data_IF_931232989812
#
_entry.id   IF_931232989812
#
_cell.length_a   1.000
_cell.length_b   1.000
_cell.length_c   1.000
_cell.angle_alpha   90.00
_cell.angle_beta   90.00
_cell.angle_gamma   90.00
#
_symmetry.space_group_name_H-M   'P 1'
#
loop_
_entity.id
_entity.type
_entity.pdbx_description
1 polymer ?
#
# COMPACT_ATOMS: atom_id res chain seq x y z
N UNK A 1 3.19 28.35 -9.52
CA UNK A 1 2.88 26.92 -10.05
C UNK A 1 2.90 25.68 -8.92
N UNK A 2 1.94 25.02 -8.73
CA UNK A 2 1.77 24.02 -8.00
C UNK A 2 3.44 23.40 -7.58
N UNK A 3 3.64 23.54 -6.59
CA UNK A 3 4.86 22.94 -5.99
C UNK A 3 4.30 21.61 -5.79
N UNK A 4 5.16 20.37 -5.91
CA UNK A 4 5.51 19.15 -5.66
C UNK A 4 6.59 18.73 -5.15
N UNK A 5 6.96 18.05 -3.91
CA UNK A 5 7.57 17.88 -3.00
C UNK A 5 8.28 16.46 -3.85
N UNK A 6 10.15 16.58 -3.95
CA UNK A 6 10.34 15.14 -4.09
C UNK A 6 9.39 13.93 -3.65
N UNK A 7 8.99 12.51 -4.06
CA UNK A 7 9.00 11.53 -3.43
C UNK A 7 9.59 11.08 -2.86
N UNK A 8 10.39 11.20 -1.86
CA UNK A 8 11.31 10.52 -1.27
C UNK A 8 11.49 9.25 -1.21
N UNK A 9 10.93 8.44 -0.59
CA UNK A 9 10.59 7.08 -0.63
C UNK A 9 11.08 6.60 -2.48
N UNK A 10 10.42 6.94 -3.15
CA UNK A 10 10.72 6.50 -4.68
C UNK A 10 12.36 6.97 -4.80
N UNK A 11 12.57 8.08 -4.65
CA UNK A 11 14.15 8.37 -5.00
C UNK A 11 15.44 8.18 -4.21
N UNK A 12 14.66 7.29 -2.92
CA UNK A 12 15.73 6.71 -2.23
C UNK A 12 15.61 4.98 -2.77
N UNK A 13 14.68 4.39 -3.37
CA UNK A 13 14.59 3.25 -4.40
C UNK A 13 14.78 3.22 -5.68
N UNK A 14 15.21 3.63 -6.12
CA UNK A 14 15.87 4.17 -7.60
C UNK A 14 16.91 4.30 -7.03
N UNK A 15 17.93 5.03 -6.49
CA UNK A 15 18.96 5.06 -6.05
C UNK A 15 19.81 3.87 -5.87
N UNK A 16 19.31 3.24 -5.01
CA UNK A 16 19.31 1.41 -4.80
C UNK A 16 18.98 0.20 -5.20
N UNK A 17 17.77 -0.03 -5.48
CA UNK A 17 16.78 -1.04 -5.73
C UNK A 17 17.58 -2.01 -6.98
N UNK A 18 18.50 -1.19 -8.09
CA UNK A 18 19.06 -2.11 -9.36
C UNK A 18 20.32 -2.98 -9.25
N UNK A 19 20.69 -1.68 -7.95
CA UNK A 19 22.05 -2.32 -7.51
C UNK A 19 22.02 -2.88 -6.05
N UNK A 20 21.15 -3.42 -5.46
CA UNK A 20 21.45 -4.18 -4.25
C UNK A 20 21.19 -5.54 -4.25
N UNK A 21 22.01 -6.61 -3.73
CA UNK A 21 21.78 -8.13 -4.12
C UNK A 21 20.77 -8.59 -2.96
N UNK A 22 20.28 -7.90 -1.91
CA UNK A 22 19.80 -8.44 -0.78
C UNK A 22 18.32 -6.76 -0.73
N UNK A 23 17.09 -7.55 -1.44
CA UNK A 23 16.27 -6.40 -1.31
C UNK A 23 15.51 -6.27 0.13
N UNK A 24 15.60 -5.83 0.76
CA UNK A 24 14.72 -5.57 2.01
C UNK A 24 13.73 -4.90 2.21
N UNK A 25 13.81 -3.78 0.85
CA UNK A 25 12.80 -2.57 0.67
C UNK A 25 11.61 -2.92 0.02
N UNK A 26 11.70 -3.58 -0.59
CA UNK A 26 10.52 -4.00 -1.25
C UNK A 26 9.07 -4.01 -0.84
N UNK A 27 8.00 -3.65 -1.39
CA UNK A 27 6.71 -3.76 -0.70
C UNK A 27 5.93 -4.38 -1.79
N UNK A 28 5.96 -5.25 -2.48
CA UNK A 28 5.22 -6.18 -3.35
C UNK A 28 5.70 -7.61 -2.79
N UNK A 29 4.66 -8.43 -2.69
CA UNK A 29 4.74 -10.05 -2.72
C UNK A 29 6.02 -10.31 -3.64
N UNK A 30 6.21 -11.59 -3.26
CA UNK A 30 7.63 -12.07 -4.52
C UNK A 30 6.67 -12.52 -6.22
N UNK A 31 7.54 -11.62 -6.53
CA UNK A 31 6.88 -11.50 -8.24
C UNK A 31 6.40 -12.98 -8.73
N UNK A 32 5.46 -12.88 -9.66
CA UNK A 32 5.08 -14.30 -10.02
C UNK A 32 5.04 -13.88 -11.91
N UNK A 33 5.51 -14.63 -12.22
CA UNK A 33 5.67 -15.25 -13.75
C UNK A 33 4.06 -15.32 -13.88
N UNK A 34 4.08 -15.93 -15.32
CA UNK A 34 3.16 -16.83 -15.97
C UNK A 34 2.93 -17.65 -15.61
N UNK A 35 4.10 -18.71 -15.62
CA UNK A 35 4.25 -19.40 -16.00
C UNK A 35 4.19 -20.10 -13.77
N UNK A 36 4.89 -19.64 -13.29
CA UNK A 36 4.41 -19.37 -11.95
C UNK A 36 3.13 -19.62 -11.25
N UNK A 37 2.31 -18.46 -11.89
CA UNK A 37 0.66 -18.79 -11.74
C UNK A 37 0.37 -19.76 -12.86
N UNK A 38 0.33 -20.64 -13.74
CA UNK A 38 -0.12 -21.57 -14.18
C UNK A 38 0.38 -22.96 -13.66
N UNK A 39 1.54 -22.93 -13.13
CA UNK A 39 1.74 -24.26 -11.95
C UNK A 39 0.87 -23.75 -10.71
N UNK A 40 0.65 -23.21 -10.27
CA UNK A 40 0.25 -22.63 -8.71
C UNK A 40 -1.55 -23.18 -9.26
N UNK A 41 -1.92 -22.89 -10.30
CA UNK A 41 -3.45 -22.73 -10.40
C UNK A 41 -3.56 -23.87 -10.94
N UNK A 42 -3.14 -24.58 -12.12
CA UNK A 42 -3.03 -25.46 -12.98
C UNK A 42 -3.99 -25.33 -14.48
N UNK A 43 -4.03 -24.24 -14.37
CA UNK A 43 -5.05 -23.27 -15.15
C UNK A 43 -3.85 -22.61 -16.60
N UNK A 44 -3.78 -22.97 -17.50
CA UNK A 44 -2.62 -22.27 -18.47
C UNK A 44 -3.11 -20.22 -18.75
N UNK A 45 -2.55 -19.88 -19.71
CA UNK A 45 -2.71 -18.68 -19.89
C UNK A 45 -2.52 -19.14 -21.29
N UNK A 46 -3.16 -18.22 -22.21
CA UNK A 46 -3.28 -18.36 -23.66
C UNK A 46 -3.37 -16.82 -24.13
N UNK A 47 -2.47 -16.58 -24.69
CA UNK A 47 -2.70 -14.97 -25.18
C UNK A 47 -3.55 -14.79 -26.57
N UNK A 48 -4.80 -14.34 -26.70
CA UNK A 48 -5.59 -14.05 -27.93
C UNK A 48 -4.59 -13.64 -28.76
N UNK A 49 -4.39 -14.02 -29.35
CA UNK A 49 -3.12 -13.79 -31.09
C UNK A 49 -3.92 -12.70 -31.80
N UNK A 50 -5.27 -13.01 -32.09
CA UNK A 50 -6.07 -12.23 -33.00
C UNK A 50 -6.26 -11.13 -32.32
N UNK A 51 -6.37 -11.01 -31.03
CA UNK A 51 -6.67 -9.66 -30.56
C UNK A 51 -6.26 -8.74 -30.95
N UNK A 52 -7.35 -7.45 -31.36
CA UNK A 52 -7.06 -6.11 -31.92
C UNK A 52 -6.54 -5.83 -30.91
N UNK A 53 -4.77 -4.97 -30.93
CA UNK A 53 -4.61 -4.10 -29.83
C UNK A 53 -5.31 -2.32 -29.88
N UNK A 54 -6.53 -2.63 -29.89
CA UNK A 54 -6.99 -0.81 -29.72
C UNK A 54 -7.62 -0.49 -28.33
N UNK A 55 -8.07 0.81 -27.84
CA UNK A 55 -8.77 1.08 -26.96
C UNK A 55 -9.58 0.31 -26.15
N UNK A 56 -10.54 -0.64 -26.64
CA UNK A 56 -11.74 -1.26 -25.94
C UNK A 56 -12.77 -0.20 -24.85
N UNK A 57 -12.78 -0.94 -23.89
CA UNK A 57 -13.55 -0.96 -22.69
C UNK A 57 -12.22 0.20 -21.77
N UNK A 58 -12.97 1.69 -21.93
CA UNK A 58 -12.27 3.18 -21.47
C UNK A 58 -12.45 2.38 -20.10
N UNK A 59 -12.99 2.10 -19.27
CA UNK A 59 -13.57 2.34 -17.55
C UNK A 59 -12.54 0.53 -17.53
N UNK A 60 -11.58 0.07 -18.24
CA UNK A 60 -11.38 -1.49 -18.15
C UNK A 60 -12.40 -2.73 -18.46
N UNK A 61 -12.49 -3.86 -19.00
CA UNK A 61 -13.21 -4.32 -19.49
C UNK A 61 -14.17 -5.20 -18.54
N UNK A 62 -15.40 -5.68 -18.81
CA UNK A 62 -16.55 -5.66 -18.08
C UNK A 62 -16.41 -7.04 -17.27
N UNK A 63 -15.61 -7.97 -17.83
CA UNK A 63 -15.18 -9.20 -16.82
C UNK A 63 -14.40 -8.76 -15.93
N UNK A 64 -12.94 -7.83 -16.27
CA UNK A 64 -12.24 -7.42 -14.77
C UNK A 64 -12.46 -6.64 -14.07
N UNK A 65 -13.89 -5.76 -14.33
CA UNK A 65 -14.36 -5.24 -13.53
C UNK A 65 -15.52 -6.01 -12.24
N UNK A 66 -16.25 -6.91 -13.17
CA UNK A 66 -16.96 -8.26 -12.16
C UNK A 66 -15.93 -8.56 -11.63
N UNK A 67 -14.56 -9.34 -11.64
CA UNK A 67 -13.58 -10.01 -10.92
C UNK A 67 -13.36 -9.70 -9.64
N UNK A 68 -12.95 -7.86 -10.20
CA UNK A 68 -12.30 -6.87 -8.86
C UNK A 68 -13.66 -7.21 -8.08
N UNK A 69 -14.77 -6.61 -7.90
CA UNK A 69 -16.08 -6.16 -7.80
C UNK A 69 -16.31 -7.51 -6.69
N UNK A 70 -15.61 -8.99 -6.95
CA UNK A 70 -15.91 -9.87 -6.05
C UNK A 70 -14.80 -10.30 -4.75
N UNK A 71 -13.60 -9.15 -4.91
CA UNK A 71 -12.97 -8.76 -3.70
C UNK A 71 -13.56 -8.27 -2.80
N UNK A 72 -14.88 -7.29 -2.63
CA UNK A 72 -15.59 -6.92 -1.90
C UNK A 72 -16.54 -7.34 -1.66
N UNK A 73 -17.74 -6.62 -0.75
CA UNK A 73 -18.65 -7.19 -0.31
C UNK A 73 -20.03 -7.25 -1.88
N UNK A 74 -20.92 -8.21 -1.43
CA UNK A 74 -21.82 -8.08 -2.11
C UNK A 74 -22.98 -7.03 -2.89
N UNK A 75 -22.66 -6.00 -2.22
CA UNK A 75 -23.52 -5.14 -2.43
C UNK A 75 -22.84 -4.01 -4.22
N UNK A 76 -21.47 -4.39 -4.02
CA UNK A 76 -20.77 -3.67 -5.02
C UNK A 76 -20.68 -4.96 -6.57
N UNK A 77 -20.65 -3.98 -7.02
CA UNK A 77 -20.80 -4.47 -8.99
C UNK A 77 -19.81 -4.04 -9.84
N UNK A 78 -19.69 -4.87 -10.70
CA UNK A 78 -18.51 -3.75 -12.03
C UNK A 78 -18.61 -2.60 -12.23
N UNK A 79 -20.27 -1.93 -11.96
CA UNK A 79 -20.20 -0.90 -12.33
C UNK A 79 -19.89 0.39 -11.26
N UNK A 80 -19.20 0.01 -10.12
CA UNK A 80 -18.57 0.46 -9.30
C UNK A 80 -17.32 0.71 -9.46
N UNK A 81 -16.47 -0.16 -10.64
CA UNK A 81 -15.52 0.00 -10.31
C UNK A 81 -14.74 1.10 -11.70
N UNK A 82 -13.34 1.70 -11.22
CA UNK A 82 -12.87 2.34 -12.23
C UNK A 82 -11.64 1.46 -12.70
N UNK A 83 -11.28 1.23 -13.53
CA UNK A 83 -9.71 0.64 -13.62
C UNK A 83 -8.55 1.54 -14.01
N UNK A 84 -7.19 1.43 -13.88
CA UNK A 84 -6.06 2.29 -13.76
C UNK A 84 -4.71 1.99 -14.01
N UNK A 85 -4.05 2.80 -13.90
CA UNK A 85 -2.52 2.27 -14.13
C UNK A 85 -1.12 2.01 -12.76
N UNK A 86 -2.02 0.99 -12.14
CA UNK A 86 -1.89 0.83 -11.25
C UNK A 86 -2.69 1.02 -9.36
N UNK A 87 -2.70 1.41 -8.60
CA UNK A 87 -2.97 2.10 -7.30
C UNK A 87 -2.86 3.60 -7.34
N UNK A 88 -1.24 3.73 -7.31
CA UNK A 88 -0.61 4.94 -7.58
C UNK A 88 -1.11 6.12 -8.79
N UNK A 89 -2.18 5.54 -9.55
CA UNK A 89 -2.76 5.96 -10.54
C UNK A 89 -4.43 6.24 -10.28
N UNK A 90 -4.56 5.12 -9.67
CA UNK A 90 -5.96 5.64 -8.96
C UNK A 90 -6.53 6.79 -7.96
N UNK A 91 -4.99 6.90 -6.76
CA UNK A 91 -4.78 8.04 -6.02
C UNK A 91 -4.92 9.18 -6.77
N UNK A 92 -4.02 9.49 -7.46
CA UNK A 92 -3.73 10.77 -8.01
C UNK A 92 -4.97 11.42 -8.76
N UNK A 93 -5.55 10.41 -9.68
CA UNK A 93 -7.26 10.72 -10.04
C UNK A 93 -7.82 10.87 -9.41
N UNK A 94 -8.33 10.16 -7.55
CA UNK A 94 -9.28 10.61 -6.89
C UNK A 94 -9.06 11.93 -6.28
N UNK A 95 -7.66 12.63 -6.03
CA UNK A 95 -7.97 13.77 -5.64
C UNK A 95 -7.38 14.63 -6.46
N UNK A 96 -7.21 14.62 -8.22
CA UNK A 96 -7.48 15.22 -9.42
C UNK A 96 -8.49 15.86 -9.42
N UNK A 97 -9.98 14.90 -8.64
CA UNK A 97 -11.37 14.67 -8.76
C UNK A 97 -12.42 15.60 -7.90
N UNK A 98 -11.44 15.21 -6.62
CA UNK A 98 -11.94 15.58 -5.72
C UNK A 98 -11.62 16.74 -4.62
N UNK A 99 -10.77 17.02 -4.78
CA UNK A 99 -9.33 17.69 -4.11
C UNK A 99 -8.97 19.51 -4.71
N UNK A 100 -9.01 20.60 -4.15
CA UNK A 100 -8.85 21.53 -4.58
C UNK A 100 -8.49 22.71 -3.88
N UNK A 101 -8.11 23.79 -4.26
CA UNK A 101 -7.54 25.14 -3.24
C UNK A 101 -9.31 25.31 -2.02
N UNK A 102 -8.87 25.63 -0.79
CA UNK A 102 -9.48 25.97 -0.43
C UNK A 102 -10.26 24.54 0.54
N UNK A 103 -9.84 23.62 0.01
CA UNK A 103 -10.55 22.00 0.86
C UNK A 103 -9.60 22.06 1.77
N UNK A 104 -10.18 21.08 3.01
CA UNK A 104 -9.45 20.63 4.03
C UNK A 104 -9.14 19.07 4.00
N UNK A 105 -8.02 18.66 3.89
CA UNK A 105 -7.48 16.69 3.83
C UNK A 105 -7.31 16.51 5.20
N UNK A 106 -7.57 15.52 6.17
CA UNK A 106 -6.95 14.44 7.22
C UNK A 106 -6.37 13.79 6.34
N UNK A 107 -5.17 13.27 6.70
CA UNK A 107 -4.56 12.02 6.33
C UNK A 107 -3.48 11.45 7.45
N UNK A 108 -3.92 10.04 7.61
CA UNK A 108 -3.11 9.34 8.75
C UNK A 108 -1.63 9.53 8.57
N UNK A 109 -0.44 9.57 9.55
CA UNK A 109 0.76 10.04 9.29
C UNK A 109 1.42 8.97 10.57
N UNK A 110 2.38 7.98 10.16
CA UNK A 110 3.01 7.76 8.81
C UNK A 110 2.23 6.85 7.65
N UNK A 111 2.84 7.44 6.77
CA UNK A 111 1.65 6.42 5.35
C UNK A 111 2.78 6.95 4.07
N UNK A 112 2.18 6.25 2.88
CA UNK A 112 2.81 6.71 1.54
C UNK A 112 2.95 7.64 1.30
N UNK A 113 3.54 9.27 1.09
CA UNK A 113 3.72 9.80 0.92
C UNK A 113 2.91 11.03 -0.10
N UNK A 114 2.79 9.98 -1.14
CA UNK A 114 1.56 10.34 -1.91
C UNK A 114 0.24 10.61 -1.62
N UNK A 115 0.07 10.18 -0.64
CA UNK A 115 -1.41 10.43 0.17
C UNK A 115 -1.73 11.53 0.46
N UNK A 116 -0.78 12.48 0.88
CA UNK A 116 -0.77 13.50 1.37
C UNK A 116 -0.11 14.90 0.23
N UNK A 117 1.02 14.43 -0.20
CA UNK A 117 1.69 15.42 -0.82
C UNK A 117 0.45 15.51 -2.22
N UNK A 118 -0.18 15.02 -3.04
CA UNK A 118 -0.43 15.04 -3.76
C UNK A 118 -2.32 15.94 -3.57
N UNK A 119 -2.53 15.78 -2.47
CA UNK A 119 -3.44 16.37 -1.93
C UNK A 119 -3.20 18.38 -1.74
N UNK A 120 -2.07 18.44 -0.74
CA UNK A 120 -1.18 19.42 -1.24
C UNK A 120 -0.97 20.27 -2.70
N UNK A 121 -0.65 19.26 -3.57
CA UNK A 121 -0.18 19.90 -4.85
C UNK A 121 -1.14 20.61 -4.96
N UNK A 122 -2.68 19.62 -4.95
CA UNK A 122 -3.86 20.44 -5.84
C UNK A 122 -4.86 21.97 -5.04
N UNK A 123 -3.75 21.85 -3.94
CA UNK A 123 -4.16 22.95 -2.99
C UNK A 123 -4.69 23.31 -1.65
N UNK A 124 -4.83 21.63 -1.31
CA UNK A 124 -5.51 21.46 0.05
C UNK A 124 -4.39 21.62 1.20
N UNK A 125 -5.20 21.81 2.06
CA UNK A 125 -4.94 22.15 3.08
C UNK A 125 -4.64 20.46 4.18
N UNK A 126 -3.83 20.16 4.33
CA UNK A 126 -3.76 18.79 4.96
C UNK A 126 -3.42 18.70 6.17
N UNK A 127 -3.70 18.16 7.15
CA UNK A 127 -3.74 18.20 8.55
C UNK A 127 -3.28 16.43 8.63
N UNK A 128 -2.28 16.19 9.68
CA UNK A 128 -1.92 14.88 10.00
C UNK A 128 -2.21 14.22 10.57
N UNK A 129 -3.02 13.00 10.72
CA UNK A 129 -3.45 12.07 12.25
C UNK A 129 -2.76 11.54 12.44
N UNK A 130 -1.47 11.61 13.41
CA UNK A 130 -0.46 11.20 13.87
C UNK A 130 -0.83 9.13 14.51
N UNK A 131 -0.44 8.50 13.87
CA UNK A 131 -0.62 7.06 15.01
C UNK A 131 0.66 6.87 15.55
N UNK A 132 0.11 6.61 17.10
CA UNK A 132 0.82 6.82 17.82
C UNK A 132 0.96 5.85 18.94
N UNK A 133 1.81 5.21 19.32
CA UNK A 133 2.54 3.59 20.39
C UNK A 133 1.00 3.86 21.25
N UNK A 134 0.55 4.91 21.92
CA UNK A 134 -0.68 4.75 22.64
C UNK A 134 -1.83 4.39 22.17
N UNK A 135 -1.71 4.27 21.22
CA UNK A 135 -3.14 4.22 20.26
C UNK A 135 -2.53 3.08 19.54
N UNK A 136 -1.86 2.12 19.99
CA UNK A 136 -1.55 0.85 18.67
C UNK A 136 -1.00 1.12 17.49
N UNK A 137 -0.56 2.20 17.19
CA UNK A 137 -0.61 2.92 15.76
C UNK A 137 -1.96 2.28 14.87
N UNK A 138 -2.99 2.99 15.39
CA UNK A 138 -4.55 2.62 15.07
C UNK A 138 -4.52 4.41 14.62
N UNK A 139 -5.30 4.79 13.79
CA UNK A 139 -6.48 5.77 13.66
C UNK A 139 -7.19 6.41 15.27
N UNK A 140 -6.83 7.46 15.65
CA UNK A 140 -7.81 7.70 17.37
C UNK A 140 -8.59 8.78 16.73
N UNK A 141 -10.06 7.80 16.58
CA UNK A 141 -10.97 8.06 16.23
C UNK A 141 -11.64 9.80 17.19
N UNK A 142 -11.58 9.64 18.25
CA UNK A 142 -12.04 10.97 19.35
C UNK A 142 -10.69 12.05 18.71
N UNK A 143 -9.17 11.83 18.57
CA UNK A 143 -8.27 13.16 18.00
C UNK A 143 -8.63 13.22 16.51
N UNK A 144 -8.99 12.77 15.72
CA UNK A 144 -9.94 12.88 14.23
C UNK A 144 -10.93 13.63 13.76
N UNK A 145 -11.83 13.30 15.45
CA UNK A 145 -13.21 14.06 15.56
C UNK A 145 -12.64 15.26 15.45
N UNK A 146 -11.86 15.77 16.26
CA UNK A 146 -11.28 17.19 17.18
C UNK A 146 -10.75 17.48 15.69
N UNK A 147 -10.17 17.64 14.55
CA UNK A 147 -9.57 17.81 13.57
C UNK A 147 -10.33 18.25 12.55
N UNK A 148 -11.58 17.61 12.35
CA UNK A 148 -12.49 17.94 11.18
C UNK A 148 -12.78 19.39 11.38
N UNK A 149 -12.65 20.31 10.29
CA UNK A 149 -13.43 21.47 9.82
C UNK A 149 -14.26 21.57 9.20
N UNK A 150 -15.10 22.57 9.13
CA UNK A 150 -16.06 23.17 8.27
C UNK A 150 -15.95 23.02 6.57
N UNK A 151 -14.66 23.41 6.45
CA UNK A 151 -14.22 22.67 5.13
C UNK A 151 -13.92 21.13 4.23
N UNK A 152 -13.56 20.64 5.73
CA UNK A 152 -12.97 19.37 5.43
C UNK A 152 -13.68 18.17 4.00
N UNK A 153 -12.98 17.77 3.24
CA UNK A 153 -13.59 17.42 2.15
C UNK A 153 -12.97 16.03 2.01
N UNK A 154 -12.08 15.55 2.50
CA UNK A 154 -11.83 14.03 2.51
C UNK A 154 -10.94 13.72 3.91
N UNK A 155 -10.95 13.12 4.31
CA UNK A 155 -9.75 11.93 5.12
C UNK A 155 -9.69 10.52 4.12
N UNK A 156 -8.43 10.67 4.73
CA UNK A 156 -7.79 9.43 3.91
C UNK A 156 -6.32 8.39 5.36
N UNK A 157 -7.10 7.20 4.88
CA UNK A 157 -6.39 6.04 5.58
C UNK A 157 -5.70 5.28 4.82
N UNK A 158 -4.60 4.06 5.44
CA UNK A 158 -4.22 3.24 4.46
C UNK A 158 -4.18 2.16 5.50
N UNK A 159 -4.86 0.98 4.78
CA UNK A 159 -5.22 -0.40 5.31
C UNK A 159 -5.40 -1.73 4.86
N UNK A 160 -3.96 -2.56 5.28
CA UNK A 160 -3.11 -2.19 5.92
C UNK A 160 -2.32 -1.07 5.58
N UNK A 161 -1.51 -0.77 6.62
CA UNK A 161 -0.67 0.61 6.70
C UNK A 161 0.63 0.01 5.82
N UNK A 162 0.86 1.09 5.01
CA UNK A 162 2.55 1.54 4.68
C UNK A 162 2.91 2.65 5.64
N UNK A 163 4.21 2.59 6.44
CA UNK A 163 4.94 1.41 6.46
C UNK A 163 5.06 0.12 7.87
N UNK A 164 3.48 0.91 8.60
CA UNK A 164 3.61 0.07 9.81
C UNK A 164 2.93 -1.26 9.53
N UNK A 165 2.52 -1.71 8.71
CA UNK A 165 1.61 -3.27 9.21
C UNK A 165 0.54 -3.22 9.78
N UNK A 166 0.07 -2.39 10.39
CA UNK A 166 -0.77 -2.38 11.11
C UNK A 166 -2.33 -2.60 10.51
N UNK A 167 -3.07 -3.09 11.33
CA UNK A 167 -4.33 -3.33 10.29
C UNK A 167 -5.50 -2.38 11.66
N UNK A 168 -6.59 -2.05 10.90
CA UNK A 168 -7.74 -1.07 11.36
C UNK A 168 -8.59 -2.20 11.99
N UNK A 169 -9.34 -2.27 13.20
CA UNK A 169 -10.13 -2.98 13.45
C UNK A 169 -11.58 -2.93 12.62
N UNK A 170 -12.20 -3.56 12.61
CA UNK A 170 -14.22 -2.96 12.05
C UNK A 170 -14.58 -2.32 13.16
N UNK A 171 -14.64 -2.21 14.29
CA UNK A 171 -15.01 -1.38 15.17
C UNK A 171 -14.54 0.13 15.00
N UNK A 172 -12.98 0.30 14.68
CA UNK A 172 -12.51 1.47 14.59
C UNK A 172 -12.96 2.38 13.14
N UNK A 173 -12.80 1.02 11.80
CA UNK A 173 -13.23 1.40 10.60
C UNK A 173 -14.53 2.37 10.94
N UNK A 174 -15.49 1.63 11.17
CA UNK A 174 -17.30 1.73 11.38
C UNK A 174 -17.07 3.00 12.21
N UNK A 175 -16.59 3.18 13.00
CA UNK A 175 -16.70 4.59 13.46
C UNK A 175 -16.22 5.59 13.05
N UNK A 176 -15.16 5.18 12.16
CA UNK A 176 -14.48 6.40 11.04
C UNK A 176 -15.43 6.98 10.00
N UNK A 177 -16.21 5.65 9.62
CA UNK A 177 -17.22 6.04 8.48
C UNK A 177 -18.12 6.70 9.08
N UNK A 178 -18.75 6.11 10.70
CA UNK A 178 -19.55 7.51 10.94
C UNK A 178 -19.36 8.82 11.53
N UNK A 179 -18.07 8.83 11.75
CA UNK A 179 -17.61 10.27 11.94
C UNK A 179 -17.99 10.61 10.29
N UNK A 180 -17.14 10.54 8.88
CA UNK A 180 -17.78 10.82 8.15
C UNK A 180 -18.94 11.19 7.31
N UNK A 181 -20.02 10.18 7.63
CA UNK A 181 -21.37 10.01 7.33
C UNK A 181 -21.82 11.49 7.99
N UNK A 182 -21.79 11.80 9.00
CA UNK A 182 -22.34 12.86 10.04
C UNK A 182 -21.73 14.29 9.69
N UNK A 183 -20.67 14.17 8.83
CA UNK A 183 -20.31 15.17 8.35
C UNK A 183 -20.02 15.92 7.13
N UNK A 184 -20.83 14.40 6.62
CA UNK A 184 -20.84 14.51 4.92
C UNK A 184 -19.41 14.90 4.13
N UNK A 185 -18.07 13.68 4.98
CA UNK A 185 -16.94 13.96 4.34
C UNK A 185 -16.55 12.63 3.79
N UNK A 186 -16.19 12.76 2.51
CA UNK A 186 -15.42 11.41 1.79
C UNK A 186 -14.48 10.61 2.61
N UNK A 187 -14.61 9.78 2.48
CA UNK A 187 -13.57 8.49 2.99
C UNK A 187 -12.44 8.37 1.75
N UNK A 188 -11.28 7.94 1.61
CA UNK A 188 -10.54 7.49 1.46
C UNK A 188 -9.66 6.24 2.00
N UNK A 189 -9.82 5.16 1.58
CA UNK A 189 -9.11 4.12 2.17
C UNK A 189 -8.03 3.29 1.41
N UNK A 190 -6.94 3.82 1.52
CA UNK A 190 -5.75 2.94 0.19
C UNK A 190 -5.63 1.73 0.87
N UNK A 191 -6.40 0.73 0.44
CA UNK A 191 -6.65 -0.84 0.51
C UNK A 191 -5.28 -1.84 -0.25
N UNK A 192 -4.52 -1.41 -0.86
CA UNK A 192 -3.15 -1.85 -2.10
C UNK A 192 -2.40 -3.08 -1.41
N UNK A 193 -2.96 -3.28 0.18
CA UNK A 193 -2.19 -4.79 0.37
C UNK A 193 -3.81 -6.15 0.75
N UNK A 194 -4.88 -5.14 0.44
CA UNK A 194 -6.36 -6.84 0.74
C UNK A 194 -5.93 -7.36 -0.44
N UNK A 195 -6.01 -8.93 0.04
CA UNK A 195 -6.75 -8.99 1.44
C UNK A 195 -5.45 -9.65 2.39
N UNK A 196 -4.25 -9.24 2.03
CA UNK A 196 -3.06 -9.88 3.07
C UNK A 196 -3.26 -9.46 4.50
N UNK A 197 -4.08 -10.28 5.14
CA UNK A 197 -4.06 -10.22 6.55
C UNK A 197 -3.44 -11.08 7.77
N UNK A 198 -2.70 -11.26 7.34
CA UNK A 198 -1.63 -12.72 8.05
C UNK A 198 -1.38 -12.90 9.34
N UNK A 199 -1.30 -11.84 10.03
CA UNK A 199 -1.07 -12.35 11.26
C UNK A 199 -1.79 -11.67 12.36
N UNK A 200 -3.52 -11.54 12.10
CA UNK A 200 -4.17 -11.23 12.96
C UNK A 200 -4.49 -11.80 14.23
N UNK A 201 -4.71 -11.38 15.57
CA UNK A 201 -4.88 -11.55 16.88
C UNK A 201 -6.07 -12.18 16.87
N UNK A 202 -5.58 -13.50 17.69
CA UNK A 202 -7.02 -14.96 18.10
C UNK A 202 -8.25 -13.63 18.30
N UNK A 203 -9.24 -14.16 17.41
CA UNK A 203 -10.63 -13.57 17.70
C UNK A 203 -10.78 -12.00 16.68
N UNK A 204 -10.09 -11.61 15.98
CA UNK A 204 -9.83 -10.42 15.35
C UNK A 204 -10.73 -10.88 14.19
N UNK A 205 -11.69 -9.91 13.78
CA UNK A 205 -12.58 -10.37 12.36
C UNK A 205 -11.46 -9.93 11.32
N UNK A 206 -12.08 -10.47 10.27
CA UNK A 206 -11.25 -9.99 9.27
C UNK A 206 -12.06 -8.50 8.32
N UNK A 207 -10.90 -7.52 8.12
CA UNK A 207 -11.22 -6.48 7.85
C UNK A 207 -12.31 -5.93 6.93
N UNK A 208 -13.15 -5.47 7.44
CA UNK A 208 -14.07 -5.10 6.08
C UNK A 208 -13.93 -4.02 5.42
N UNK A 209 -14.05 -3.81 3.78
CA UNK A 209 -13.19 -2.77 3.32
C UNK A 209 -14.40 -1.77 3.67
N UNK A 210 -13.43 -0.31 3.54
CA UNK A 210 -14.74 1.08 3.40
C UNK A 210 -15.63 0.92 3.14
N UNK A 211 -15.50 0.84 1.46
CA UNK A 211 -16.28 0.79 0.20
C UNK A 211 -18.15 -0.34 0.87
N UNK A 212 -17.45 -1.00 1.54
CA UNK A 212 -19.05 -1.56 2.01
C UNK A 212 -19.50 -1.26 3.52
N UNK A 213 -18.65 -0.18 4.11
CA UNK A 213 -19.56 0.01 5.31
C UNK A 213 -19.76 1.71 5.09
N UNK A 214 -19.38 2.17 3.90
CA UNK A 214 -19.63 3.50 3.90
C UNK A 214 -19.85 3.98 2.09
N UNK A 215 -21.14 4.84 2.09
CA UNK A 215 -21.54 5.05 0.58
C UNK A 215 -20.82 6.13 0.02
N UNK A 216 -20.07 6.77 0.67
CA UNK A 216 -19.00 7.66 -0.05
C UNK A 216 -17.25 7.43 0.48
N UNK A 217 -17.54 6.30 0.65
CA UNK A 217 -15.74 5.72 0.77
C UNK A 217 -15.49 5.60 -0.53
N UNK A 218 -14.08 5.88 -1.03
CA UNK A 218 -13.44 5.46 -2.10
C UNK A 218 -11.97 4.37 -1.59
N UNK A 219 -12.16 3.30 -2.03
CA UNK A 219 -11.20 2.28 -1.92
C UNK A 219 -10.75 2.23 -3.40
N UNK A 220 -9.07 2.29 -2.91
CA UNK A 220 -7.58 1.97 -4.23
C UNK A 220 -7.43 1.14 -3.86
N UNK A 221 -6.79 0.00 -5.35
CA UNK A 221 -6.25 -1.56 -4.82
C UNK A 221 -5.57 -1.07 -6.11
N UNK A 222 -4.85 -2.73 -6.36
CA UNK A 222 -3.56 -2.73 -7.49
C UNK A 222 -3.30 -4.27 -7.15
N UNK A 223 -3.32 -4.61 -8.60
CA UNK A 223 -2.38 -6.12 -8.50
C UNK A 223 -1.01 -6.25 -8.38
N UNK A 224 -0.37 -4.99 -7.78
CA UNK A 224 1.60 -4.81 -7.73
C UNK A 224 1.57 -5.81 -6.16
N UNK A 225 1.02 -5.62 -5.27
CA UNK A 225 1.49 -6.15 -3.82
C UNK A 225 0.88 -7.36 -3.51
N UNK A 226 -0.33 -7.15 -3.33
CA UNK A 226 -1.17 -8.92 -2.84
C UNK A 226 -1.57 -9.69 -4.03
N UNK A 227 -1.40 -9.14 -5.31
CA UNK A 227 -1.53 -10.52 -6.31
C UNK A 227 0.01 -10.30 -7.11
N UNK A 228 1.06 -9.85 -6.52
CA UNK A 228 2.54 -10.18 -7.17
C UNK A 228 2.91 -10.59 -8.63
N UNK A 229 1.99 -9.05 -9.25
CA UNK A 229 2.27 -8.45 -10.76
C UNK A 229 2.16 -7.48 -10.84
N UNK A 230 3.68 -6.47 -10.13
CA UNK A 230 3.38 -5.58 -10.44
C UNK A 230 3.79 -4.60 -11.83
N UNK A 231 4.29 -5.44 -12.14
CA UNK A 231 5.20 -4.82 -13.84
C UNK A 231 3.73 -4.99 -14.67
N UNK A 232 2.62 -5.42 -14.38
CA UNK A 232 1.02 -5.23 -15.46
C UNK A 232 0.67 -3.89 -15.20
N UNK A 233 1.17 -2.97 -14.47
CA UNK A 233 0.52 -1.59 -13.88
C UNK A 233 -0.58 -1.59 -14.01
N UNK A 234 -0.86 -2.40 -13.15
CA UNK A 234 -3.05 -2.11 -12.89
C UNK A 234 -3.47 -2.03 -11.89
N UNK A 235 -4.38 -1.29 -11.60
CA UNK A 235 -4.94 -0.99 -10.41
C UNK A 235 -6.19 -0.41 -10.55
N UNK A 236 -7.08 -0.11 -9.56
CA UNK A 236 -8.36 0.43 -9.89
C UNK A 236 -8.87 1.26 -8.84
N UNK A 237 -10.24 2.12 -8.61
CA UNK A 237 -10.99 2.53 -7.35
C UNK A 237 -12.21 2.24 -7.94
N UNK A 238 -12.85 1.46 -6.31
CA UNK A 238 -14.13 1.24 -6.41
C UNK A 238 -15.08 2.00 -5.52
N UNK A 239 -15.97 2.61 -5.33
CA UNK A 239 -17.25 3.02 -4.29
C UNK A 239 -18.69 2.95 -5.05
N UNK A 240 -19.32 3.11 -4.02
CA UNK A 240 -20.88 3.25 -4.02
C UNK A 240 -21.15 4.53 -4.84
N UNK A 241 -20.56 5.60 -4.49
CA UNK A 241 -20.95 6.91 -5.42
C UNK A 241 -20.38 6.93 -6.84
N UNK A 242 -21.73 6.00 -7.51
CA UNK A 242 -21.20 6.89 -9.18
C UNK A 242 -21.24 7.80 -9.77
N UNK A 243 -21.30 8.99 -9.52
CA UNK A 243 -21.15 10.17 -9.57
C UNK A 243 -19.22 10.57 -9.80
N UNK A 244 -18.76 9.89 -8.56
CA UNK A 244 -17.06 10.46 -8.46
C UNK A 244 -16.33 9.40 -9.21
N UNK A 245 -16.96 8.02 -9.68
CA UNK A 245 -16.66 7.23 -10.93
C UNK A 245 -16.74 8.15 -12.05
N UNK A 246 -17.96 9.00 -12.42
CA UNK A 246 -18.24 9.35 -13.76
C UNK A 246 -16.96 10.76 -14.15
N UNK A 247 -16.79 11.62 -12.86
CA UNK A 247 -15.84 12.64 -12.68
C UNK A 247 -14.94 11.86 -12.95
N UNK A 248 -14.02 10.85 -12.15
CA UNK A 248 -13.00 10.57 -12.39
C UNK A 248 -12.57 9.71 -13.62
N UNK A 249 -13.61 9.28 -14.22
CA UNK A 249 -13.16 8.70 -15.66
C UNK A 249 -12.97 9.75 -16.62
N UNK A 250 -14.10 11.21 -16.38
CA UNK A 250 -13.91 12.50 -17.55
C UNK A 250 -12.37 13.18 -17.38
N UNK A 251 -11.46 13.06 -15.99
CA UNK A 251 -10.92 13.65 -15.87
C UNK A 251 -9.54 12.27 -16.37
N UNK A 252 -9.90 11.24 -16.14
CA UNK A 252 -9.20 10.19 -16.78
C UNK A 252 -8.64 10.18 -18.34
N UNK A 253 -9.10 10.71 -18.71
CA UNK A 253 -8.81 11.26 -20.61
C UNK A 253 -8.22 12.58 -20.88
N UNK A 254 -7.85 12.93 -20.16
CA UNK A 254 -6.53 13.94 -19.91
C UNK A 254 -5.23 13.27 -19.34
N UNK A 255 -5.55 12.46 -18.92
CA UNK A 255 -3.93 11.25 -18.12
C UNK A 255 -3.96 10.22 -19.34
N UNK A 256 -4.41 9.30 -19.65
CA UNK A 256 -4.51 7.85 -19.66
C UNK A 256 -5.31 7.25 -20.30
N UNK A 257 -6.28 7.69 -20.91
CA UNK A 257 -7.53 7.11 -21.48
C UNK A 257 -8.08 5.81 -21.16
N UNK A 258 -7.50 5.04 -20.76
CA UNK A 258 -7.58 3.59 -20.98
C UNK A 258 -5.87 3.07 -20.38
N UNK A 259 -6.65 1.68 -20.02
CA UNK A 259 -5.31 0.93 -19.40
C UNK A 259 -5.27 -0.23 -20.77
N UNK A 260 -3.97 -0.81 -20.76
CA UNK A 260 -3.57 -1.92 -21.91
C UNK A 260 -4.44 -3.27 -22.07
N UNK A 261 -4.86 -3.33 -23.10
CA UNK A 261 -5.72 -4.36 -23.51
C UNK A 261 -5.27 -5.52 -22.78
N UNK A 262 -3.81 -5.81 -23.08
CA UNK A 262 -2.79 -7.26 -22.98
C UNK A 262 -2.66 -7.13 -21.41
N UNK A 263 -2.61 -5.69 -20.81
CA UNK A 263 -2.34 -6.25 -19.21
C UNK A 263 -3.85 -6.59 -18.49
N UNK A 264 -5.18 -5.89 -18.89
CA UNK A 264 -6.18 -6.23 -18.42
C UNK A 264 -6.64 -7.50 -18.91
N UNK A 265 -5.76 -8.46 -19.41
CA UNK A 265 -6.33 -9.82 -19.86
C UNK A 265 -5.54 -10.81 -18.89
N UNK A 266 -3.98 -10.14 -19.04
CA UNK A 266 -3.17 -10.97 -17.33
C UNK A 266 -3.98 -10.63 -15.93
N UNK A 267 -4.54 -9.86 -15.70
CA UNK A 267 -5.46 -9.40 -14.35
C UNK A 267 -6.41 -10.28 -14.37
N UNK A 268 -7.04 -10.32 -15.32
CA UNK A 268 -8.29 -11.55 -15.67
C UNK A 268 -7.92 -13.06 -15.06
N UNK A 269 -6.58 -12.98 -15.75
CA UNK A 269 -6.54 -14.55 -15.41
C UNK A 269 -5.94 -14.81 -13.89
N UNK A 270 -5.18 -13.72 -13.63
CA UNK A 270 -4.38 -13.74 -12.23
C UNK A 270 -6.16 -13.42 -11.18
N UNK A 271 -6.62 -12.60 -11.68
CA UNK A 271 -7.57 -13.05 -10.38
C UNK A 271 -8.83 -13.96 -10.69
N UNK A 272 -8.81 -14.52 -11.60
CA UNK A 272 -9.41 -16.08 -11.59
C UNK A 272 -9.07 -16.73 -11.01
N UNK A 273 -7.80 -17.28 -10.67
CA UNK A 273 -6.72 -18.09 -9.86
C UNK A 273 -6.59 -17.14 -8.46
N UNK A 274 -7.14 -15.92 -8.05
CA UNK A 274 -6.50 -15.35 -6.84
C UNK A 274 -6.24 -15.68 -5.70
N UNK A 275 -7.50 -16.83 -5.24
CA UNK A 275 -7.40 -18.27 -4.08
C UNK A 275 -5.99 -18.92 -3.95
N UNK A 276 -6.01 -19.30 -5.15
CA UNK A 276 -4.06 -19.43 -5.32
C UNK A 276 -3.08 -18.76 -5.01
N UNK A 277 -2.62 -17.61 -5.66
CA UNK A 277 -1.94 -16.37 -5.49
C UNK A 277 -2.27 -16.19 -4.01
N UNK A 278 -3.41 -15.51 -3.51
CA UNK A 278 -3.16 -15.45 -2.30
C UNK A 278 -3.10 -16.29 -0.77
N UNK A 279 -3.01 -17.48 -1.50
CA UNK A 279 -3.12 -18.75 -0.39
C UNK A 279 -1.24 -18.36 -0.26
N UNK A 280 -0.13 -19.21 -1.48
CA UNK A 280 0.55 -18.96 -1.95
C UNK A 280 1.43 -17.62 -1.08
N UNK A 281 0.83 -16.30 -1.41
CA UNK A 281 1.24 -15.12 -0.83
C UNK A 281 1.67 -14.85 0.70
N UNK A 282 -0.10 -15.42 1.53
CA UNK A 282 0.10 -15.49 2.77
C UNK A 282 1.22 -16.33 3.37
N UNK A 283 1.10 -17.55 2.92
CA UNK A 283 1.90 -18.33 3.43
C UNK A 283 3.64 -17.97 3.47
N UNK A 284 3.94 -17.30 2.08
CA UNK A 284 4.57 -16.10 2.04
C UNK A 284 5.40 -15.66 3.38
N UNK A 285 4.38 -14.55 3.42
CA UNK A 285 4.54 -13.83 4.43
C UNK A 285 4.83 -13.88 6.10
N UNK A 286 3.70 -15.36 6.07
CA UNK A 286 3.65 -15.59 7.69
C UNK A 286 5.49 -16.35 7.63
N UNK A 287 5.88 -17.48 6.89
CA UNK A 287 6.93 -17.94 6.92
C UNK A 287 7.92 -16.57 7.17
N UNK A 288 8.30 -15.20 6.38
CA UNK A 288 9.58 -14.42 6.23
C UNK A 288 9.22 -13.66 7.56
N UNK A 289 7.57 -13.14 8.15
CA UNK A 289 7.53 -12.52 9.77
C UNK A 289 7.89 -13.05 10.62
N UNK A 290 7.70 -14.93 10.59
CA UNK A 290 8.18 -15.74 12.15
C UNK A 290 9.48 -15.26 11.47
N UNK A 291 10.51 -15.35 10.87
CA UNK A 291 11.77 -15.83 10.70
C UNK A 291 12.37 -14.25 10.90
N UNK A 292 11.77 -13.27 10.48
CA UNK A 292 12.33 -11.44 10.87
C UNK A 292 12.23 -11.56 12.18
N UNK A 293 10.72 -12.13 12.96
CA UNK A 293 10.72 -12.04 14.61
C UNK A 293 11.82 -12.50 15.07
N UNK A 294 12.22 -14.15 14.83
CA UNK A 294 12.97 -14.55 15.20
C UNK A 294 14.68 -13.57 15.04
N UNK A 295 15.00 -13.35 14.19
CA UNK A 295 15.89 -12.43 14.13
C UNK A 295 16.32 -11.11 15.25
N UNK A 296 14.61 -10.29 15.18
CA UNK A 296 14.68 -9.23 16.26
C UNK A 296 14.71 -9.71 17.86
N UNK A 297 14.28 -11.02 18.14
CA UNK A 297 14.24 -11.39 19.39
C UNK A 297 15.74 -12.12 19.54
N UNK A 298 16.61 -12.08 18.89
CA UNK A 298 17.87 -12.95 18.96
C UNK A 298 18.92 -11.36 18.89
N UNK A 299 18.26 -10.46 18.25
CA UNK A 299 18.94 -9.22 18.68
C UNK A 299 18.14 -7.86 19.44
N UNK A 300 17.40 -8.33 20.20
CA UNK A 300 16.91 -7.23 20.89
C UNK A 300 17.18 -6.40 21.58
N UNK A 301 18.11 -6.20 21.79
CA UNK A 301 18.85 -4.94 22.21
C UNK A 301 19.40 -3.98 20.91
N UNK A 302 19.56 -4.26 19.65
CA UNK A 302 19.47 -3.27 18.28
C UNK A 302 18.33 -2.90 17.75
N UNK A 303 17.13 -3.89 17.92
CA UNK A 303 15.96 -3.93 17.09
C UNK A 303 15.00 -4.21 18.06
N UNK A 304 13.86 -3.44 17.44
CA UNK A 304 12.81 -3.85 17.84
C UNK A 304 11.63 -3.19 17.08
N UNK A 305 10.49 -3.88 16.84
CA UNK A 305 8.98 -3.52 16.02
C UNK A 305 8.60 -2.52 16.53
N UNK A 306 8.20 -1.38 15.31
CA UNK A 306 7.39 0.16 15.76
C UNK A 306 5.92 -0.23 15.61
N UNK A 307 5.29 -1.08 16.39
CA UNK A 307 3.69 -1.68 16.37
C UNK A 307 4.05 -3.20 16.04
N UNK A 308 2.74 -3.53 16.00
CA UNK A 308 2.92 -5.41 15.26
C UNK A 308 2.63 -4.95 14.55
N UNK A 309 3.30 -5.84 13.27
CA UNK A 309 2.78 -5.87 11.99
C UNK A 309 1.26 -6.89 11.81
N UNK A 310 0.36 -6.78 11.37
CA UNK A 310 -0.55 -7.61 11.13
C UNK A 310 -1.28 -7.73 10.08
N UNK A 311 -0.73 -7.13 9.09
CA UNK A 311 -1.01 -7.23 7.39
C UNK A 311 -0.05 -6.51 6.34
N UNK A 312 -0.07 -6.43 5.39
CA UNK A 312 0.45 -6.17 4.49
C UNK A 312 1.86 -6.91 4.17
N UNK A 313 3.10 -6.21 3.99
CA UNK A 313 4.24 -7.03 3.60
C UNK A 313 5.12 -6.37 4.05
N UNK A 314 5.41 -5.12 5.01
CA UNK A 314 6.10 -4.17 5.49
C UNK A 314 6.03 -4.05 6.99
N UNK A 315 7.05 -3.46 7.68
CA UNK A 315 7.16 -3.34 8.93
C UNK A 315 8.19 -1.81 9.00
N UNK A 316 8.22 -1.50 9.91
CA UNK A 316 9.10 -1.01 10.53
C UNK A 316 10.03 -0.93 12.23
N UNK A 317 11.24 -1.16 11.82
CA UNK A 317 11.92 -1.60 12.48
C UNK A 317 12.90 -0.48 13.14
N UNK A 318 12.63 0.17 14.59
CA UNK A 318 13.45 0.55 15.37
C UNK A 318 14.76 0.22 15.42
N UNK A 319 15.88 0.92 14.78
CA UNK A 319 17.48 0.55 15.45
C UNK A 319 17.84 1.96 16.95
N UNK A 320 17.77 0.93 17.63
CA UNK A 320 18.23 1.98 19.09
C UNK A 320 19.05 2.60 19.32
N UNK A 321 19.88 2.36 18.75
CA UNK A 321 21.03 3.21 18.92
C UNK A 321 21.94 4.74 17.91
N UNK A 322 21.12 3.78 16.49
CA UNK A 322 21.38 4.82 15.11
C UNK A 322 20.26 5.90 15.04
N UNK A 323 20.30 6.81 15.26
CA UNK A 323 19.63 8.34 14.79
C UNK A 323 19.40 8.53 13.81
N UNK A 324 20.91 8.67 12.69
CA UNK A 324 21.01 8.79 11.18
C UNK A 324 20.48 8.00 10.85
N UNK A 325 19.41 7.20 10.58
CA UNK A 325 18.86 6.09 9.56
C UNK A 325 19.03 6.16 8.01
N UNK A 326 18.91 7.46 7.84
CA UNK A 326 19.62 7.79 6.44
C UNK A 326 20.42 7.41 5.38
N UNK A 327 21.58 7.59 6.58
CA UNK A 327 23.16 7.97 6.33
C UNK A 327 23.30 6.13 6.35
N UNK A 328 22.71 5.78 7.64
CA UNK A 328 22.72 3.96 7.69
C UNK A 328 22.47 3.37 6.46
N UNK A 329 20.79 3.64 6.36
CA UNK A 329 20.44 2.95 5.04
C UNK A 329 21.33 3.16 4.11
N UNK A 330 22.06 4.13 3.48
CA UNK A 330 22.99 4.27 2.64
C UNK A 330 24.17 3.59 2.70
N UNK A 331 25.08 3.65 3.52
CA UNK A 331 26.02 2.94 3.98
C UNK A 331 25.80 1.00 3.98
N UNK A 332 24.23 0.62 4.63
CA UNK A 332 24.00 -0.51 4.12
C UNK A 332 24.25 -0.99 2.86
N UNK A 333 22.94 -0.18 1.84
CA UNK A 333 22.94 -0.31 0.68
C UNK A 333 24.37 -0.72 -0.45
N UNK A 334 25.27 0.68 0.27
CA UNK A 334 26.38 0.41 -0.98
C UNK A 334 27.96 -0.63 0.28
N UNK A 335 28.45 -0.54 1.12
CA UNK A 335 29.32 -1.57 1.63
C UNK A 335 28.53 -2.78 1.76
N UNK A 336 27.21 -3.29 2.21
CA UNK A 336 26.60 -4.34 2.24
C UNK A 336 25.72 -5.12 1.23
N UNK A 337 25.61 -3.81 0.32
CA UNK A 337 24.66 -4.93 -0.76
C UNK A 337 23.31 -5.16 -0.03
N UNK A 338 22.51 -4.68 0.92
CA UNK A 338 21.43 -4.75 1.73
C UNK A 338 20.58 -3.06 1.55
N UNK A 339 18.96 -3.84 0.70
CA UNK A 339 18.39 -2.20 0.88
C UNK A 339 17.70 -2.42 2.02
N UNK A 340 17.53 -0.95 2.91
CA UNK A 340 16.41 -0.83 3.39
C UNK A 340 15.99 0.07 3.46
N UNK A 341 14.80 0.58 3.87
CA UNK A 341 14.18 1.87 3.51
C UNK A 341 14.02 2.94 4.70
N UNK A 342 15.25 4.22 4.67
CA UNK A 342 15.02 4.60 5.87
C UNK A 342 14.01 5.51 6.33
N UNK A 343 13.35 5.16 7.96
CA UNK A 343 12.15 6.12 8.13
C UNK A 343 12.14 7.66 8.15
N UNK A 344 13.38 7.47 7.98
CA UNK A 344 13.20 9.64 7.52
C UNK A 344 12.12 10.05 6.43
N UNK A 345 12.53 9.01 5.46
CA UNK A 345 11.31 9.23 4.36
C UNK A 345 9.85 9.19 4.23
N UNK A 346 9.41 8.96 5.83
CA UNK A 346 8.37 8.27 6.49
C UNK A 346 7.92 9.73 7.55
N UNK A 347 8.69 10.91 8.10
CA UNK A 347 8.53 11.32 8.99
C UNK A 347 8.89 10.26 9.95
N UNK A 348 9.52 9.43 10.20
CA UNK A 348 9.55 8.63 11.27
C UNK A 348 11.27 8.64 11.42
N UNK A 349 11.90 9.03 11.43
CA UNK A 349 13.49 8.83 12.06
C UNK A 349 14.09 8.17 13.08
N UNK A 350 15.20 7.41 12.73
CA UNK A 350 15.32 6.13 13.66
C UNK A 350 15.03 4.95 13.16
N UNK A 351 14.14 4.61 12.23
CA UNK A 351 13.79 3.59 11.86
C UNK A 351 14.43 3.05 10.54
N UNK A 352 13.87 1.41 10.51
CA UNK A 352 14.05 1.32 8.72
C UNK A 352 13.15 0.22 8.47
N UNK A 353 12.42 0.77 6.89
CA UNK A 353 11.12 0.10 6.92
C UNK A 353 12.07 -1.36 6.27
N UNK A 354 10.96 -2.51 6.41
CA UNK A 354 11.30 -3.68 6.30
C UNK A 354 10.67 -4.45 5.61
N UNK A 355 10.82 -4.91 3.64
CA UNK A 355 9.84 -5.68 3.69
C UNK A 355 10.23 -7.06 3.64
N UNK A 356 9.45 -7.65 4.22
CA UNK A 356 9.27 -9.40 4.32
C UNK A 356 7.71 -10.10 3.53
N UNK A 357 7.61 -9.62 2.68
CA UNK A 357 6.50 -10.09 1.56
C UNK A 357 7.32 -10.89 0.12
N UNK A 358 8.58 -10.04 0.22
CA UNK A 358 9.29 -10.54 -1.13
C UNK A 358 10.36 -11.67 -0.94
N UNK A 359 11.31 -11.87 -1.16
CA UNK A 359 12.26 -12.93 -1.25
C UNK A 359 12.86 -13.50 -0.23
N UNK A 360 12.52 -14.94 0.14
CA UNK A 360 12.90 -15.13 1.59
C UNK A 360 14.31 -15.77 2.02
N UNK A 361 14.95 -15.98 0.18
CA UNK A 361 16.39 -15.86 0.08
C UNK A 361 17.15 -14.59 0.71
N UNK A 362 16.50 -13.33 0.23
CA UNK A 362 16.89 -12.27 0.70
C UNK A 362 17.03 -11.21 1.94
N UNK A 363 16.05 -12.12 2.74
CA UNK A 363 15.52 -12.11 3.96
C UNK A 363 16.41 -12.60 4.60
N UNK A 364 16.87 -13.94 4.52
CA UNK A 364 17.80 -14.93 5.33
C UNK A 364 19.21 -14.25 4.96
N UNK A 365 19.20 -13.77 3.96
CA UNK A 365 21.56 -13.78 3.97
C UNK A 365 21.18 -12.13 4.15
N UNK A 366 20.28 -10.99 3.93
CA UNK A 366 20.45 -10.01 4.17
C UNK A 366 20.41 -9.35 5.41
N UNK A 367 19.40 -10.08 6.39
CA UNK A 367 19.18 -9.41 7.96
C UNK A 367 20.41 -10.06 8.72
N UNK A 368 21.73 -10.87 8.53
CA UNK A 368 22.83 -11.02 9.33
C UNK A 368 23.60 -9.93 8.64
N UNK A 369 23.33 -9.34 7.40
CA UNK A 369 24.42 -8.49 7.62
C UNK A 369 24.08 -6.90 7.49
N UNK A 370 22.88 -6.87 7.70
CA UNK A 370 22.07 -5.56 8.66
C UNK A 370 22.82 -5.80 9.94
N UNK A 371 22.41 -6.97 10.56
CA UNK A 371 23.28 -6.73 12.01
C UNK A 371 24.40 -6.39 11.81
N UNK A 372 25.27 -6.87 11.21
CA UNK A 372 26.99 -6.82 11.24
C UNK A 372 26.99 -5.15 10.92
N UNK A 373 26.07 -4.51 9.75
CA UNK A 373 26.23 -3.24 9.61
C UNK A 373 26.38 -2.19 10.64
N UNK A 374 25.03 -2.66 11.48
CA UNK A 374 24.94 -1.98 12.68
C UNK A 374 25.69 -1.95 13.82
N UNK A 375 26.36 -3.19 14.26
CA UNK A 375 27.83 -2.71 14.35
C UNK A 375 29.03 -2.27 14.83
N UNK A 376 29.03 -2.12 13.11
CA UNK A 376 30.29 -1.65 12.06
C UNK A 376 29.59 0.40 12.61
N UNK A 377 28.52 0.23 11.82
CA UNK A 377 28.02 1.87 12.22
C UNK A 377 28.18 2.50 13.95
N UNK A 378 27.74 1.65 14.58
CA UNK A 378 27.82 2.12 15.73
C UNK A 378 29.24 2.23 16.60
N UNK A 379 30.26 1.19 15.89
CA UNK A 379 31.38 1.85 16.69
C UNK A 379 31.91 2.85 15.92
N UNK A 380 31.84 2.92 14.20
CA UNK A 380 32.16 4.57 14.41
C UNK A 380 31.66 5.45 14.53
N UNK A 381 30.83 5.72 15.04
CA UNK A 381 29.58 7.14 15.22
C UNK A 381 29.89 6.88 17.07
N UNK A 382 30.36 6.34 17.80
CA UNK A 382 30.89 6.28 18.98
C UNK A 382 32.64 6.98 19.16
#
# INVERSE_FOLDING_TARGET
MPYQEDFAVEQFMDKFETQAKYNLGETCCYSLSLDDIEQLSGNRYELDRSMRLTYRDIKGSEELRALIATIYGNTLTKDNVLVSNGAIASNYLLYYTLVGKGDHVICVDPTYSQLYSVPEMFGAEVDHLKLTKEDDYIPNVETLAKMVKKNTKLIIINNPNNPLGSVIPNNIMKDICQLCEKHDIYLHSDEVYRPMFHSLEEGFDLPESACDLYSKAIVTCSMSKAYSVAGIRLGWMITQDKQVLRDAASRRDYNTISVSVIDDRIAQYVLRNADKVIARNMNLCKENYHYLTEFINKNKEDFEYVGTPQGGTVCLLKTKEINDTYGFAEFLATEFNVLAVPGEVFNFPGTLRIGYGNSKNDLVEGLPLLKKANDIWISRTK
#
